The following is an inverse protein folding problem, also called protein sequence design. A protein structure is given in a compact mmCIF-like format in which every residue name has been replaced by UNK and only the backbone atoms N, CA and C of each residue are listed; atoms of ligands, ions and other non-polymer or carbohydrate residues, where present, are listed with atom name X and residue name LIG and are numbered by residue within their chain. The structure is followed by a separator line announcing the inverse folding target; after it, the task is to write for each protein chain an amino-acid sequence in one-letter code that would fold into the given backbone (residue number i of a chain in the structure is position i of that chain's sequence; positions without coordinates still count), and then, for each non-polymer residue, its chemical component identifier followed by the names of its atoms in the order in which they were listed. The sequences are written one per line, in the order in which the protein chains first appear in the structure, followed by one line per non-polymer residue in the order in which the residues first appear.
data_IF_382007548817
#
_entry.id   IF_382007548817
#
_cell.length_a   1.000
_cell.length_b   1.000
_cell.length_c   1.000
_cell.angle_alpha   90.00
_cell.angle_beta   90.00
_cell.angle_gamma   90.00
#
_symmetry.space_group_name_H-M   'P 1'
#
loop_
_entity.id
_entity.type
_entity.pdbx_description
1 polymer ?
#
# COMPACT_ATOMS: atom_id res chain seq x y z
N UNK A 1 4.00 -10.19 -24.36
CA UNK A 1 3.36 -11.09 -24.15
C UNK A 1 4.01 -11.80 -22.38
N UNK A 2 3.68 -12.12 -21.60
CA UNK A 2 4.11 -12.12 -19.95
C UNK A 2 3.94 -13.58 -20.20
N UNK A 3 5.38 -13.64 -19.59
CA UNK A 3 5.95 -15.41 -19.26
C UNK A 3 5.25 -15.51 -18.06
N UNK A 4 4.84 -16.78 -18.32
CA UNK A 4 3.93 -17.68 -16.91
C UNK A 4 5.06 -18.65 -16.58
N UNK A 5 5.41 -18.62 -15.09
CA UNK A 5 6.05 -20.30 -14.43
C UNK A 5 5.10 -20.47 -13.46
N UNK A 6 4.78 -22.00 -13.77
CA UNK A 6 3.78 -22.32 -12.39
C UNK A 6 2.72 -21.18 -12.14
N UNK A 7 1.46 -20.53 -13.62
CA UNK A 7 0.98 -20.07 -13.70
C UNK A 7 0.86 -18.54 -12.53
N UNK A 8 1.97 -18.12 -12.12
CA UNK A 8 2.35 -16.77 -11.33
C UNK A 8 3.24 -16.12 -12.47
N UNK A 9 2.45 -14.78 -12.77
CA UNK A 9 3.05 -13.53 -13.57
C UNK A 9 4.90 -13.53 -12.71
N UNK A 10 5.92 -13.59 -13.88
CA UNK A 10 7.13 -12.74 -13.21
C UNK A 10 7.23 -11.77 -13.19
N UNK A 11 6.36 -11.24 -13.65
CA UNK A 11 5.83 -9.29 -13.01
C UNK A 11 5.82 -9.25 -11.64
N UNK A 12 6.22 -8.75 -10.61
CA UNK A 12 6.29 -8.47 -9.13
C UNK A 12 5.01 -7.23 -9.32
N UNK A 13 3.98 -7.68 -9.06
CA UNK A 13 3.20 -6.63 -8.83
C UNK A 13 2.50 -6.89 -7.79
N UNK A 14 2.55 -5.24 -6.76
CA UNK A 14 2.24 -5.60 -5.75
C UNK A 14 1.16 -4.66 -5.84
N UNK A 15 -0.66 -5.45 -5.29
CA UNK A 15 -1.92 -4.66 -5.26
C UNK A 15 -2.12 -3.39 -3.35
N UNK A 16 -2.14 -2.44 -3.53
CA UNK A 16 -2.07 -1.89 -2.66
C UNK A 16 -3.97 -1.60 -1.88
N UNK A 17 -4.11 -1.33 -1.08
CA UNK A 17 -5.33 -0.86 -0.37
C UNK A 17 -5.10 0.81 0.53
N UNK A 18 -4.92 1.58 0.03
CA UNK A 18 -4.88 2.83 0.60
C UNK A 18 -5.68 3.81 1.51
N UNK A 19 -5.64 4.28 2.34
CA UNK A 19 -6.31 4.98 2.82
C UNK A 19 -6.26 7.03 3.49
N UNK A 20 -6.42 7.60 3.32
CA UNK A 20 -5.68 9.35 3.37
C UNK A 20 -4.58 9.08 4.46
N UNK A 21 -4.84 8.16 5.52
CA UNK A 21 -4.58 8.09 6.62
C UNK A 21 -5.12 8.74 8.05
N UNK A 22 -5.14 8.24 9.43
CA UNK A 22 -6.22 8.62 10.39
C UNK A 22 -5.17 8.28 11.44
N UNK A 23 -5.39 8.76 12.81
CA UNK A 23 -4.59 8.63 14.06
C UNK A 23 -5.94 8.21 14.78
N UNK A 24 -6.92 7.88 14.29
CA UNK A 24 -7.86 6.45 14.56
C UNK A 24 -7.46 5.25 14.78
N UNK A 25 -7.28 4.15 15.49
CA UNK A 25 -7.34 2.98 14.81
C UNK A 25 -7.93 2.18 14.73
N UNK A 26 -9.40 2.86 14.80
CA UNK A 26 -10.40 1.82 14.23
C UNK A 26 -10.23 2.05 12.66
N UNK A 27 -9.79 3.10 12.21
CA UNK A 27 -9.42 3.16 10.87
C UNK A 27 -8.81 2.20 10.35
N UNK A 28 -7.59 2.16 10.78
CA UNK A 28 -6.10 0.88 10.82
C UNK A 28 -6.73 -0.28 10.61
N UNK A 29 -7.60 -0.79 11.80
CA UNK A 29 -8.40 -1.86 11.50
C UNK A 29 -9.08 -2.30 10.56
N UNK A 30 -10.22 -1.21 9.74
CA UNK A 30 -11.04 -1.52 9.15
C UNK A 30 -10.24 -1.39 7.60
N UNK A 31 -9.06 -0.75 7.22
CA UNK A 31 -8.30 -1.10 6.20
C UNK A 31 -7.91 -2.28 6.16
N UNK A 32 -7.08 -2.64 7.24
CA UNK A 32 -6.84 -4.19 6.71
C UNK A 32 -8.04 -5.05 6.80
N UNK A 33 -9.44 -4.86 7.75
CA UNK A 33 -10.11 -5.98 7.08
C UNK A 33 -10.70 -5.76 5.79
N UNK A 34 -11.00 -4.75 4.91
CA UNK A 34 -11.33 -4.53 3.75
C UNK A 34 -10.30 -4.67 2.71
N UNK A 35 -9.17 -4.67 3.41
CA UNK A 35 -7.68 -5.04 2.17
C UNK A 35 -7.76 -6.86 2.42
N UNK A 36 -7.82 -7.51 3.42
CA UNK A 36 -7.72 -9.02 3.32
C UNK A 36 -9.31 -9.77 2.73
N UNK A 37 -10.80 -8.88 2.66
CA UNK A 37 -11.82 -9.71 1.93
C UNK A 37 -11.55 -9.31 0.99
N UNK A 38 -11.19 -8.28 0.23
CA UNK A 38 -10.92 -7.84 -1.18
C UNK A 38 -10.03 -9.05 -1.78
N UNK A 39 -9.03 -9.27 -1.00
CA UNK A 39 -8.12 -10.31 -1.31
C UNK A 39 -8.27 -11.46 -1.50
N UNK A 40 -9.44 -11.96 -0.90
CA UNK A 40 -9.91 -12.82 -0.61
C UNK A 40 -10.84 -13.50 -1.83
N UNK A 41 -11.41 -11.90 -1.76
CA UNK A 41 -12.89 -12.45 -2.76
C UNK A 41 -11.74 -11.81 -4.42
N UNK A 42 -10.39 -11.79 -4.80
CA UNK A 42 -9.39 -11.55 -5.84
C UNK A 42 -9.30 -12.64 -5.64
N UNK A 43 -8.36 -13.38 -5.12
CA UNK A 43 -7.08 -14.28 -5.18
C UNK A 43 -6.13 -13.70 -5.48
N UNK A 44 -6.18 -12.71 -4.80
CA UNK A 44 -4.66 -11.54 -4.46
C UNK A 44 -4.29 -11.07 -2.97
N UNK A 45 -3.37 -11.01 -2.96
CA UNK A 45 -2.23 -10.13 -1.65
C UNK A 45 -2.98 -8.95 -1.65
N UNK A 46 -3.35 -8.44 -0.95
CA UNK A 46 -3.99 -6.78 -0.90
C UNK A 46 -3.33 -6.16 0.14
N UNK A 47 -2.25 -5.61 -0.04
CA UNK A 47 -1.88 -4.65 1.17
C UNK A 47 -2.24 -3.52 1.98
N UNK A 48 -2.92 -3.58 3.04
CA UNK A 48 -3.52 -2.21 3.46
C UNK A 48 -2.55 -1.46 4.03
N UNK A 49 -2.59 0.31 3.30
CA UNK A 49 -1.46 1.17 3.33
C UNK A 49 -1.84 2.27 3.50
N UNK A 50 -1.56 3.01 4.47
CA UNK A 50 -2.29 4.36 4.68
C UNK A 50 -1.53 5.51 3.95
N UNK A 51 -2.17 6.61 3.38
CA UNK A 51 -0.96 7.13 2.50
C UNK A 51 -0.26 8.33 3.50
N UNK A 52 -0.76 8.48 4.84
CA UNK A 52 0.00 9.68 5.92
C UNK A 52 -0.11 9.38 7.26
N UNK A 53 0.34 9.82 8.08
CA UNK A 53 0.49 10.30 9.58
C UNK A 53 -0.35 8.60 10.63
N UNK A 54 -0.28 7.90 10.10
CA UNK A 54 -0.74 6.66 10.96
C UNK A 54 0.13 6.29 11.24
N UNK A 55 1.14 6.16 11.08
CA UNK A 55 2.04 5.08 12.00
C UNK A 55 2.48 6.03 13.56
N UNK A 56 1.67 6.67 14.04
CA UNK A 56 1.96 7.32 15.20
C UNK A 56 0.42 6.74 15.96
N UNK A 57 -0.27 6.02 15.67
CA UNK A 57 -0.80 4.97 16.18
C UNK A 57 -0.33 4.22 17.02
N UNK A 58 -1.05 3.95 18.24
CA UNK A 58 -0.08 3.27 19.19
C UNK A 58 -0.69 1.45 18.66
N UNK A 59 0.44 0.86 18.65
CA UNK A 59 0.60 -0.66 17.93
C UNK A 59 -0.74 -1.25 18.69
N UNK A 60 -0.56 -0.95 20.08
CA UNK A 60 -1.15 -1.80 21.37
C UNK A 60 -2.63 -1.86 20.99
N UNK A 61 -3.24 -1.08 19.93
CA UNK A 61 -5.04 -0.81 19.94
C UNK A 61 -4.68 -1.10 18.15
N UNK A 62 -4.06 -2.04 18.10
CA UNK A 62 -3.99 -2.14 16.54
C UNK A 62 -3.48 -4.29 15.89
N UNK A 63 -3.67 -4.60 17.53
CA UNK A 63 -3.35 -5.71 17.28
C UNK A 63 -2.05 -6.36 17.76
N UNK A 64 -1.25 -5.28 18.21
CA UNK A 64 0.22 -5.62 18.25
C UNK A 64 1.21 -5.10 17.23
N UNK A 65 0.64 -4.91 15.55
CA UNK A 65 1.14 -4.53 14.59
C UNK A 65 1.16 -2.51 14.17
N UNK A 66 2.15 -2.50 14.38
CA UNK A 66 1.94 -1.23 13.15
C UNK A 66 1.08 -0.78 12.36
N UNK A 67 0.61 0.22 12.32
CA UNK A 67 0.11 0.67 10.89
C UNK A 67 1.03 1.31 9.83
N UNK A 68 0.92 0.60 8.57
CA UNK A 68 2.16 0.36 7.68
C UNK A 68 1.33 2.37 6.92
N UNK A 69 2.52 2.43 6.44
CA UNK A 69 2.80 4.11 5.95
C UNK A 69 3.17 4.16 4.71
N UNK A 70 2.74 4.70 3.80
CA UNK A 70 3.44 4.89 2.18
C UNK A 70 4.75 5.01 2.10
N UNK A 71 5.22 6.09 2.73
CA UNK A 71 7.10 5.98 2.56
C UNK A 71 7.84 4.75 3.19
N UNK A 72 7.04 4.50 4.10
CA UNK A 72 8.20 3.27 4.96
C UNK A 72 7.90 2.26 4.04
N UNK A 73 6.33 1.66 3.81
CA UNK A 73 6.16 0.82 2.49
C UNK A 73 7.04 0.97 1.29
N UNK A 74 7.24 1.87 0.70
CA UNK A 74 8.29 2.15 -0.40
C UNK A 74 9.88 1.68 -0.05
N UNK A 75 10.42 2.20 1.08
CA UNK A 75 11.43 2.09 1.52
C UNK A 75 12.15 0.63 1.79
N UNK A 76 11.09 -0.51 2.08
CA UNK A 76 11.45 -2.04 2.77
C UNK A 76 11.33 -2.66 1.13
N UNK A 77 11.77 -3.90 1.66
CA UNK A 77 12.70 -4.44 0.36
C UNK A 77 11.07 -5.06 -0.53
N UNK A 78 10.22 -5.14 -0.16
CA UNK A 78 9.06 -5.53 -0.81
C UNK A 78 8.61 -4.38 -1.25
N UNK A 79 8.61 -3.58 -1.36
CA UNK A 79 8.52 -2.26 -2.25
C UNK A 79 9.34 -1.59 -2.96
N UNK A 80 10.85 -2.24 -2.52
CA UNK A 80 11.84 -2.16 -2.97
C UNK A 80 12.00 -3.39 -4.26
N UNK A 81 11.38 -4.57 -4.22
CA UNK A 81 11.18 -5.51 -5.31
C UNK A 81 10.25 -5.20 -6.26
N UNK A 82 9.03 -4.45 -5.51
CA UNK A 82 8.02 -4.28 -6.57
C UNK A 82 8.20 -3.42 -7.97
N UNK A 83 7.62 -3.71 -8.97
CA UNK A 83 7.64 -4.09 -10.25
C UNK A 83 7.08 -3.22 -10.81
N UNK A 84 5.88 -3.15 -10.71
CA UNK A 84 4.49 -2.38 -10.38
C UNK A 84 3.88 -2.64 -8.59
N UNK A 85 3.38 -1.28 -9.05
CA UNK A 85 2.28 -0.90 -7.68
C UNK A 85 1.00 -0.76 -8.23
N UNK A 86 -0.43 -1.06 -8.11
CA UNK A 86 -1.69 -1.58 -8.26
C UNK A 86 -2.19 -1.02 -6.75
N UNK A 87 -2.81 0.53 -7.01
CA UNK A 87 -3.12 1.30 -5.86
C UNK A 87 -4.87 1.38 -5.69
N UNK A 88 -5.16 0.78 -5.17
CA UNK A 88 -6.83 1.08 -4.96
C UNK A 88 -7.34 2.16 -3.92
N UNK A 89 -7.57 3.52 -3.85
CA UNK A 89 -8.48 4.27 -3.02
C UNK A 89 -9.32 3.99 -2.49
N UNK A 90 -9.26 3.97 -0.94
CA UNK A 90 -10.64 3.38 -0.22
C UNK A 90 -10.84 4.66 1.07
N UNK A 91 -11.82 5.77 0.09
CA UNK A 91 -11.84 7.10 0.90
C UNK A 91 -12.97 7.77 -0.14
N UNK A 92 -13.45 8.34 0.56
CA UNK A 92 -14.86 9.68 -0.10
C UNK A 92 -14.19 10.88 -0.44
N UNK A 93 -14.24 11.38 -1.91
CA UNK A 93 -14.18 12.97 -1.97
C UNK A 93 -12.64 13.21 -2.40
N UNK A 94 -12.54 14.50 -2.39
CA UNK A 94 -10.96 14.64 -3.56
C UNK A 94 -10.06 14.68 -2.57
N UNK A 95 -8.51 14.12 -2.89
CA UNK A 95 -7.86 14.07 -1.53
C UNK A 95 -6.52 14.58 -2.50
N UNK A 96 -5.52 15.81 -1.85
CA UNK A 96 -4.61 16.24 -2.36
C UNK A 96 -3.73 15.22 -2.09
N UNK A 97 -3.66 14.57 -0.71
CA UNK A 97 -2.67 13.09 -1.07
C UNK A 97 -2.99 12.29 -2.37
N UNK A 98 -3.47 12.15 -2.72
CA UNK A 98 -3.77 11.17 -3.93
C UNK A 98 -3.39 11.90 -5.28
N UNK A 99 -4.06 13.34 -5.16
CA UNK A 99 -3.67 13.90 -6.30
C UNK A 99 -2.70 14.80 -6.81
N UNK A 100 -2.03 14.72 -5.74
CA UNK A 100 -0.42 15.49 -5.31
C UNK A 100 0.83 14.77 -4.85
N UNK A 101 0.23 14.49 -3.52
CA UNK A 101 1.28 14.36 -2.76
C UNK A 101 2.06 12.67 -3.39
N UNK A 102 1.24 12.05 -3.47
CA UNK A 102 1.13 10.10 -3.65
C UNK A 102 2.18 10.14 -5.17
N UNK A 103 1.73 10.96 -6.37
CA UNK A 103 2.31 11.06 -7.86
C UNK A 103 3.99 11.46 -7.11
N UNK A 104 3.69 12.53 -6.62
CA UNK A 104 5.44 13.16 -6.04
C UNK A 104 6.07 11.97 -5.46
N UNK A 105 5.58 11.27 -4.61
CA UNK A 105 6.45 10.14 -3.97
C UNK A 105 6.59 8.57 -4.51
N UNK A 106 5.72 8.75 -6.04
CA UNK A 106 6.14 7.35 -6.46
C UNK A 106 7.44 7.95 -7.54
N UNK A 107 6.82 9.17 -7.97
CA UNK A 107 8.09 9.84 -9.32
C UNK A 107 9.21 9.47 -8.53
N UNK A 108 9.84 9.99 -7.20
CA UNK A 108 11.05 9.81 -6.25
C UNK A 108 11.20 8.48 -6.35
N UNK A 109 10.55 6.98 -6.03
CA UNK A 109 10.14 5.88 -5.85
C UNK A 109 10.89 5.18 -6.71
N UNK A 110 10.69 5.57 -8.44
CA UNK A 110 10.64 5.52 -9.22
C UNK A 110 12.04 5.50 -9.92
N UNK A 111 12.45 6.82 -9.71
CA UNK A 111 13.90 7.03 -10.12
C UNK A 111 15.16 6.61 -9.10
N UNK A 112 14.88 6.83 -7.97
CA UNK A 112 15.50 6.01 -6.99
C UNK A 112 16.20 4.49 -7.59
N UNK A 113 15.14 3.55 -8.07
CA UNK A 113 15.29 2.39 -8.97
C UNK A 113 15.78 2.25 -9.55
N UNK A 114 15.88 3.52 -10.48
CA UNK A 114 16.57 3.54 -12.00
C UNK A 114 18.20 3.75 -11.96
N UNK A 115 18.51 4.18 -10.95
CA UNK A 115 20.39 4.82 -10.16
C UNK A 115 21.16 3.58 -9.39
N UNK A 116 20.48 2.25 -9.53
CA UNK A 116 20.99 0.86 -8.80
C UNK A 116 21.30 0.26 -9.77
#
# INVERSE_FOLDING_TARGET
MDRLVNGKSLESTIYLLVDNGSLEASATLNLRSVARIAGLLAGLEIHPVSLLHSSSVDPSLLDGEKAQVMQEFLSRDLGQSARKLQILPFFFGPSRVLSEWLPEKLKIWRQGKQGR
#
